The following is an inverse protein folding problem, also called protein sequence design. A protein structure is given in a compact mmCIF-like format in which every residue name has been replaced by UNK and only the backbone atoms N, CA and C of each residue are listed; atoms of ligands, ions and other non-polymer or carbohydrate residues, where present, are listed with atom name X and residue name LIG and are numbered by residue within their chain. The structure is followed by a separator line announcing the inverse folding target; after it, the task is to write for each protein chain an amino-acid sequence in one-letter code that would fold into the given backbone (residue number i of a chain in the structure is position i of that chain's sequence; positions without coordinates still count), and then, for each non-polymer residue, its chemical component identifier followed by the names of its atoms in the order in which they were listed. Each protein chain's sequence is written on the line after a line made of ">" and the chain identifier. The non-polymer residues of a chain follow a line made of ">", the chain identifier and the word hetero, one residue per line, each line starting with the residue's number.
data_IF_650673026130
#
_entry.id   IF_650673026130
#
_cell.length_a   1.000
_cell.length_b   1.000
_cell.length_c   1.000
_cell.angle_alpha   90.00
_cell.angle_beta   90.00
_cell.angle_gamma   90.00
#
_symmetry.space_group_name_H-M   'P 1'
#
loop_
_entity.id
_entity.type
_entity.pdbx_description
1 polymer ?
#
# COMPACT_ATOMS: atom_id res chain seq x y z
N UNK A 1 -47.55 -28.54 40.65
CA UNK A 1 -47.50 -26.97 40.03
C UNK A 1 -46.58 -27.24 38.90
N UNK A 2 -45.80 -27.47 37.81
CA UNK A 2 -44.74 -27.95 37.47
C UNK A 2 -44.05 -26.29 36.40
N UNK A 3 -43.17 -26.00 37.00
CA UNK A 3 -42.45 -25.07 36.19
C UNK A 3 -41.85 -25.49 35.20
N UNK A 4 -42.18 -25.47 33.72
CA UNK A 4 -41.33 -25.76 32.78
C UNK A 4 -40.55 -24.38 32.60
N UNK A 5 -39.17 -24.57 32.62
CA UNK A 5 -38.27 -23.56 32.03
C UNK A 5 -38.01 -23.92 30.78
N UNK A 6 -38.58 -22.99 29.68
CA UNK A 6 -37.94 -22.84 28.14
C UNK A 6 -36.39 -22.27 28.19
N UNK A 7 -35.30 -23.04 27.78
CA UNK A 7 -34.19 -22.31 27.34
C UNK A 7 -34.41 -21.44 25.84
N UNK A 8 -33.96 -20.18 25.81
CA UNK A 8 -34.45 -19.40 24.57
C UNK A 8 -33.38 -19.70 24.45
N UNK A 9 -32.38 -20.71 23.27
CA UNK A 9 -31.17 -20.26 22.48
C UNK A 9 -31.18 -19.18 21.58
N UNK A 10 -30.81 -18.19 22.10
CA UNK A 10 -30.46 -16.71 20.99
C UNK A 10 -28.92 -17.33 19.92
N UNK A 11 -29.72 -17.44 18.72
CA UNK A 11 -28.51 -17.48 17.64
C UNK A 11 -28.08 -16.46 17.16
N UNK A 12 -26.80 -15.72 17.40
CA UNK A 12 -26.53 -14.47 16.87
C UNK A 12 -25.88 -14.78 16.14
N UNK A 13 -27.12 -13.82 14.73
CA UNK A 13 -26.57 -13.72 13.70
C UNK A 13 -25.53 -12.61 13.44
N UNK A 14 -24.30 -12.82 13.29
CA UNK A 14 -22.80 -12.00 12.34
C UNK A 14 -23.35 -11.54 11.12
N UNK A 15 -23.96 -10.21 10.88
CA UNK A 15 -24.33 -9.46 9.88
C UNK A 15 -23.18 -9.29 8.99
N UNK A 16 -21.63 -9.90 9.00
CA UNK A 16 -20.70 -9.40 8.31
C UNK A 16 -20.78 -7.91 7.00
N UNK A 17 -20.94 -6.69 7.98
CA UNK A 17 -21.23 -5.85 6.75
C UNK A 17 -20.13 -5.58 5.94
N UNK A 18 -19.75 -5.50 4.31
CA UNK A 18 -18.82 -5.27 3.89
C UNK A 18 -18.63 -3.90 4.06
N UNK A 19 -17.61 -3.27 4.94
CA UNK A 19 -17.44 -1.81 5.28
C UNK A 19 -16.48 -1.58 3.63
N UNK A 20 -16.65 -0.67 2.45
CA UNK A 20 -15.89 0.10 1.51
C UNK A 20 -14.87 -0.04 2.17
N UNK A 21 -13.77 -0.57 1.67
CA UNK A 21 -11.86 -0.17 2.98
C UNK A 21 -11.84 1.25 2.11
N UNK A 22 -11.62 2.08 3.71
CA UNK A 22 -10.95 3.49 3.47
C UNK A 22 -9.60 3.58 2.26
N UNK A 23 -9.73 4.39 1.54
CA UNK A 23 -8.65 4.80 0.59
C UNK A 23 -7.34 5.79 1.45
N UNK A 24 -6.20 5.64 1.46
CA UNK A 24 -5.40 6.79 2.39
C UNK A 24 -4.21 7.25 1.40
N UNK A 25 -4.14 8.80 1.63
CA UNK A 25 -4.02 9.26 -0.16
C UNK A 25 -2.32 10.02 0.87
N UNK A 26 -1.40 9.79 0.82
CA UNK A 26 -0.24 10.26 0.77
C UNK A 26 -0.21 11.61 -0.14
N UNK A 27 0.39 12.70 0.12
CA UNK A 27 0.64 13.87 -0.02
C UNK A 27 2.00 14.01 -0.05
N UNK A 28 2.95 14.45 -0.84
CA UNK A 28 4.26 14.70 -0.99
C UNK A 28 4.52 16.11 -1.30
N UNK A 29 3.54 17.20 -1.48
CA UNK A 29 3.28 18.24 -1.68
C UNK A 29 4.08 18.96 -0.29
N UNK A 30 4.82 19.73 -0.51
CA UNK A 30 5.48 20.54 0.35
C UNK A 30 7.25 20.73 0.50
N UNK A 31 7.86 21.47 0.59
CA UNK A 31 9.12 21.97 0.41
C UNK A 31 9.85 21.60 1.99
N UNK A 32 8.91 21.29 3.12
CA UNK A 32 9.10 20.43 4.44
C UNK A 32 9.75 18.95 4.02
N UNK A 33 9.74 18.29 2.99
CA UNK A 33 10.25 17.21 2.59
C UNK A 33 11.76 17.19 2.09
N UNK A 34 12.44 18.33 2.16
CA UNK A 34 13.79 17.95 1.30
C UNK A 34 14.79 18.19 2.43
N UNK A 35 15.84 17.35 1.79
CA UNK A 35 17.18 17.66 2.87
C UNK A 35 16.94 16.29 3.48
N UNK A 36 15.98 15.17 3.64
CA UNK A 36 15.61 14.57 5.04
C UNK A 36 16.50 12.90 4.21
N UNK A 37 16.79 12.14 4.81
CA UNK A 37 17.61 10.65 4.89
C UNK A 37 16.67 9.74 5.04
N UNK A 38 15.34 10.27 5.70
CA UNK A 38 14.04 9.28 5.55
C UNK A 38 12.89 10.26 5.80
N UNK A 39 12.04 10.55 5.47
CA UNK A 39 10.72 10.99 5.41
C UNK A 39 9.73 9.82 5.90
N UNK A 40 8.69 10.10 6.58
CA UNK A 40 7.75 9.45 7.92
C UNK A 40 6.47 10.41 7.54
N UNK A 41 5.87 9.68 6.93
CA UNK A 41 3.99 10.02 7.01
C UNK A 41 3.52 9.02 7.55
N UNK A 42 2.22 9.20 8.29
CA UNK A 42 0.81 9.03 9.10
C UNK A 42 0.04 8.84 9.06
N UNK A 43 -0.93 8.55 8.16
CA UNK A 43 -2.44 8.75 8.03
C UNK A 43 -3.13 7.10 8.20
N UNK A 44 -4.25 7.62 8.84
CA UNK A 44 -5.05 6.60 9.13
C UNK A 44 -4.61 5.06 9.67
N UNK A 45 -3.72 5.20 10.97
CA UNK A 45 -2.73 4.21 11.52
C UNK A 45 -2.17 3.58 10.44
N UNK A 46 -1.72 4.01 9.18
CA UNK A 46 -0.69 3.34 8.27
C UNK A 46 0.31 4.47 8.33
N UNK A 47 1.66 4.21 8.85
CA UNK A 47 2.85 4.95 8.20
C UNK A 47 3.98 4.20 6.93
N UNK A 48 3.90 5.32 6.29
CA UNK A 48 4.71 5.37 4.81
C UNK A 48 6.43 5.76 5.47
N UNK A 49 7.09 4.92 5.18
CA UNK A 49 8.46 5.54 5.46
C UNK A 49 9.13 5.41 4.27
N UNK A 50 9.49 6.59 3.19
CA UNK A 50 10.22 6.67 2.53
C UNK A 50 11.62 6.96 2.83
N UNK A 51 12.95 6.40 2.08
CA UNK A 51 14.05 6.26 2.28
C UNK A 51 15.07 5.87 0.82
N UNK A 52 16.71 5.43 1.22
CA UNK A 52 17.56 4.94 0.30
C UNK A 52 17.10 6.01 -0.77
N UNK A 53 17.26 7.45 -0.75
CA UNK A 53 17.51 8.22 -1.67
C UNK A 53 18.90 7.78 -2.76
N UNK A 54 18.23 7.45 -3.85
CA UNK A 54 20.28 7.21 -4.67
C UNK A 54 20.37 8.94 -5.35
N UNK A 55 20.86 9.47 -4.40
CA UNK A 55 20.98 11.24 -5.10
C UNK A 55 22.64 11.55 -5.08
N UNK A 56 22.93 12.41 -5.39
CA UNK A 56 24.33 13.06 -5.29
C UNK A 56 24.73 13.37 -3.62
N UNK A 57 23.62 13.51 -3.20
CA UNK A 57 23.18 13.66 -1.56
C UNK A 57 22.90 12.97 -0.66
N UNK A 58 22.17 11.34 -1.37
CA UNK A 58 21.70 10.59 -0.08
C UNK A 58 20.64 11.28 0.53
N UNK A 59 19.74 12.39 0.39
CA UNK A 59 18.94 13.28 0.68
C UNK A 59 17.54 13.39 -0.61
N UNK A 60 16.35 13.23 0.44
CA UNK A 60 15.13 13.54 -0.62
C UNK A 60 15.01 14.81 -1.02
N UNK A 61 14.65 15.25 -2.20
CA UNK A 61 14.18 16.48 -2.94
C UNK A 61 12.75 16.07 -3.38
N UNK A 62 12.06 17.11 -2.58
CA UNK A 62 10.62 17.59 -2.77
C UNK A 62 10.64 18.77 -3.05
N UNK A 63 9.76 19.85 -3.41
CA UNK A 63 9.44 21.25 -3.55
C UNK A 63 7.77 21.50 -3.11
N UNK A 64 7.30 22.64 -3.94
CA UNK A 64 5.80 22.50 -4.44
C UNK A 64 4.94 21.56 -4.59
N UNK A 65 5.44 20.90 -5.58
CA UNK A 65 5.38 20.32 -6.76
C UNK A 65 5.48 18.72 -6.08
N UNK A 66 6.41 18.04 -5.42
CA UNK A 66 6.48 16.66 -5.07
C UNK A 66 7.83 16.47 -4.82
N UNK A 67 7.88 14.95 -4.67
CA UNK A 67 8.99 14.00 -4.58
C UNK A 67 9.81 14.20 -6.19
N UNK A 68 10.89 14.72 -6.34
CA UNK A 68 11.30 15.04 -7.26
C UNK A 68 12.73 13.53 -7.92
N UNK A 69 12.05 12.83 -9.03
CA UNK A 69 13.05 12.43 -9.50
C UNK A 69 13.33 12.84 -10.81
N UNK A 70 14.91 13.02 -11.12
CA UNK A 70 15.42 13.37 -12.36
C UNK A 70 16.49 12.82 -12.79
N UNK A 71 16.67 12.77 -14.23
CA UNK A 71 17.91 11.99 -14.59
C UNK A 71 19.33 12.71 -14.65
N UNK A 72 20.14 12.11 -15.02
CA UNK A 72 21.96 13.12 -14.95
C UNK A 72 21.78 13.96 -15.33
N UNK A 73 21.96 15.04 -14.12
CA UNK A 73 22.03 16.84 -14.54
C UNK A 73 23.35 16.95 -13.94
N UNK A 74 24.54 17.32 -14.64
CA UNK A 74 25.79 18.00 -14.36
C UNK A 74 25.62 19.45 -13.27
N UNK A 75 24.29 20.37 -13.67
CA UNK A 75 24.02 21.66 -13.06
C UNK A 75 23.87 21.05 -11.52
N UNK A 76 24.81 21.59 -10.67
CA UNK A 76 24.76 21.61 -9.48
C UNK A 76 23.93 22.74 -8.65
N UNK A 77 22.81 23.12 -9.28
CA UNK A 77 22.08 23.73 -8.91
C UNK A 77 20.25 23.88 -8.88
N UNK A 78 19.87 22.96 -9.46
CA UNK A 78 19.15 22.11 -9.90
C UNK A 78 17.96 21.90 -8.69
N UNK A 79 16.65 22.07 -8.89
CA UNK A 79 15.98 22.34 -7.62
C UNK A 79 15.18 20.76 -7.95
N UNK A 80 15.55 19.99 -8.75
CA UNK A 80 15.48 18.30 -8.55
C UNK A 80 16.78 17.58 -9.07
N UNK A 81 17.94 17.21 -7.59
CA UNK A 81 18.89 16.53 -8.08
C UNK A 81 18.59 15.36 -8.28
N UNK A 82 19.36 14.74 -8.92
CA UNK A 82 19.20 13.39 -9.37
C UNK A 82 18.48 12.41 -7.88
N UNK A 83 17.72 11.99 -8.72
CA UNK A 83 17.34 10.36 -8.09
C UNK A 83 17.08 9.34 -8.76
N UNK A 84 17.54 8.95 -8.27
CA UNK A 84 17.55 7.38 -10.03
C UNK A 84 16.67 6.13 -8.86
N UNK A 85 16.70 6.02 -7.91
CA UNK A 85 15.70 5.44 -7.25
C UNK A 85 15.31 5.90 -5.09
N UNK A 86 14.22 5.43 -4.59
CA UNK A 86 14.09 5.49 -3.30
C UNK A 86 13.52 3.96 -2.91
N UNK A 87 13.20 3.86 -1.70
CA UNK A 87 12.32 3.03 -1.52
C UNK A 87 11.32 3.41 -0.44
N UNK A 88 9.90 2.90 -0.34
CA UNK A 88 8.55 3.12 0.02
C UNK A 88 8.37 1.60 0.82
N UNK A 89 8.12 1.76 2.73
CA UNK A 89 8.00 1.20 3.35
C UNK A 89 6.54 1.24 4.01
N UNK A 90 5.62 0.60 4.29
CA UNK A 90 4.28 0.83 4.71
C UNK A 90 4.79 -0.38 6.26
N UNK A 91 4.16 0.64 7.52
CA UNK A 91 3.93 -0.15 8.27
C UNK A 91 3.07 -1.74 8.51
N UNK A 92 2.12 -1.78 7.41
CA UNK A 92 1.04 -2.54 7.65
C UNK A 92 0.73 -2.88 6.29
N UNK A 93 0.15 -4.00 5.69
CA UNK A 93 -0.10 -4.59 4.09
C UNK A 93 -1.46 -3.87 3.82
N UNK A 94 -0.35 -2.99 2.30
CA UNK A 94 -1.67 -2.13 1.20
C UNK A 94 -1.36 -2.57 0.48
N UNK A 95 -2.83 -2.26 -0.54
CA UNK A 95 -2.84 -2.64 -2.11
C UNK A 95 -2.24 -0.81 -2.58
N UNK A 96 -1.45 -0.73 -3.46
CA UNK A 96 -1.33 0.22 -4.28
C UNK A 96 -2.33 0.50 -5.57
N UNK A 97 -2.92 1.90 -5.37
CA UNK A 97 -4.20 2.24 -6.40
C UNK A 97 -3.83 2.90 -7.19
N UNK A 98 -3.64 4.40 -7.12
CA UNK A 98 -3.26 4.90 -8.08
C UNK A 98 -2.10 6.19 -7.64
N UNK A 99 -1.83 6.90 -7.74
CA UNK A 99 -0.51 7.89 -7.81
C UNK A 99 -0.81 9.05 -8.51
N UNK A 100 -0.40 10.50 -8.15
CA UNK A 100 -0.58 11.59 -8.74
C UNK A 100 0.83 12.39 -9.60
N UNK A 101 0.81 12.67 -10.33
CA UNK A 101 2.29 13.33 -11.00
C UNK A 101 2.40 14.51 -11.19
N UNK A 102 3.32 15.60 -10.54
CA UNK A 102 3.24 16.97 -10.60
C UNK A 102 4.08 17.04 -11.86
N UNK A 103 4.92 18.35 -11.69
CA UNK A 103 5.23 18.81 -13.06
C UNK A 103 6.22 18.25 -13.32
N UNK A 104 5.91 18.02 -14.95
CA UNK A 104 6.97 17.83 -15.65
C UNK A 104 7.44 18.59 -16.74
N UNK A 105 8.70 19.10 -16.26
CA UNK A 105 9.49 20.25 -17.17
C UNK A 105 10.19 19.54 -18.21
N UNK A 106 9.75 20.29 -19.72
CA UNK A 106 10.54 20.09 -20.51
C UNK A 106 10.18 18.44 -21.08
N UNK A 107 10.35 18.37 -22.43
CA UNK A 107 10.36 16.64 -23.19
C UNK A 107 11.47 15.76 -22.44
N UNK A 108 11.12 14.52 -21.39
CA UNK A 108 11.30 14.26 -21.21
C UNK A 108 12.33 12.79 -21.65
N UNK A 109 13.28 13.21 -22.63
CA UNK A 109 13.73 12.10 -23.68
C UNK A 109 13.48 10.70 -24.20
N UNK A 110 12.62 10.38 -24.93
CA UNK A 110 12.48 8.45 -24.49
C UNK A 110 11.03 8.59 -24.17
N UNK A 111 11.00 7.41 -23.25
CA UNK A 111 9.86 7.33 -22.55
C UNK A 111 9.95 7.04 -20.98
N UNK A 112 10.06 8.16 -20.10
CA UNK A 112 10.05 8.00 -18.81
C UNK A 112 8.94 6.92 -18.64
N UNK A 113 9.53 6.61 -16.82
CA UNK A 113 8.97 5.35 -16.76
C UNK A 113 9.02 5.64 -14.87
N UNK A 114 8.62 4.58 -14.36
CA UNK A 114 8.81 4.29 -12.65
C UNK A 114 8.38 2.84 -12.27
N UNK A 115 9.43 2.24 -12.49
CA UNK A 115 8.98 0.84 -11.88
C UNK A 115 8.84 0.73 -10.06
N UNK A 116 8.20 0.84 -9.70
CA UNK A 116 7.77 0.29 -8.26
C UNK A 116 7.36 -1.66 -8.12
N UNK A 117 8.49 -2.06 -7.28
CA UNK A 117 9.43 -3.40 -7.00
C UNK A 117 8.93 -3.87 -6.01
N UNK A 118 8.31 -5.12 -5.44
CA UNK A 118 8.19 -6.09 -4.21
C UNK A 118 8.85 -7.74 -4.20
N UNK A 119 9.95 -7.64 -4.35
CA UNK A 119 10.21 -9.47 -4.80
C UNK A 119 9.77 -9.59 -6.41
N UNK A 120 8.48 -10.96 -6.79
CA UNK A 120 7.97 -11.01 -7.96
C UNK A 120 6.89 -10.03 -8.28
N UNK A 121 6.31 -9.16 -7.38
CA UNK A 121 5.63 -8.39 -7.61
C UNK A 121 6.24 -7.04 -8.68
N UNK A 122 5.78 -6.37 -9.29
CA UNK A 122 6.00 -5.58 -10.16
C UNK A 122 4.85 -4.40 -10.79
N UNK A 123 5.35 -3.48 -11.33
CA UNK A 123 4.30 -2.39 -11.88
C UNK A 123 5.07 -0.90 -12.31
N UNK A 124 5.01 -1.22 -13.72
CA UNK A 124 5.72 -0.40 -14.62
C UNK A 124 4.84 1.31 -14.96
N UNK A 125 5.27 2.10 -14.86
CA UNK A 125 4.31 3.03 -14.93
C UNK A 125 5.20 4.01 -16.13
N UNK A 126 4.18 4.46 -17.32
CA UNK A 126 4.69 5.07 -18.30
C UNK A 126 3.70 5.94 -18.40
N UNK A 127 4.62 7.02 -19.51
CA UNK A 127 3.06 8.53 -19.93
C UNK A 127 2.59 9.17 -18.60
N UNK A 128 3.27 10.29 -18.05
CA UNK A 128 2.99 10.74 -17.23
C UNK A 128 2.23 12.12 -17.31
N UNK A 129 0.69 12.17 -17.63
CA UNK A 129 0.53 13.87 -18.02
C UNK A 129 0.81 14.51 -16.82
N UNK A 130 0.53 15.70 -16.69
CA UNK A 130 0.92 16.15 -15.83
C UNK A 130 -0.48 16.85 -14.87
N UNK A 131 -0.17 16.67 -14.04
CA UNK A 131 -1.29 17.11 -13.15
C UNK A 131 -2.75 16.47 -12.84
N UNK A 132 -2.05 14.81 -13.59
CA UNK A 132 -3.03 13.69 -13.10
C UNK A 132 -3.29 12.69 -12.41
N UNK A 133 -4.18 11.97 -12.13
CA UNK A 133 -3.63 11.08 -11.02
C UNK A 133 -4.30 9.89 -12.31
N UNK A 134 -3.32 8.92 -12.30
CA UNK A 134 -3.36 7.39 -12.85
C UNK A 134 -3.48 6.42 -11.35
N UNK A 135 -3.99 5.45 -12.59
CA UNK A 135 -4.03 4.08 -11.80
C UNK A 135 -2.82 3.15 -12.22
N UNK A 136 -2.25 2.43 -11.11
CA UNK A 136 -1.17 1.35 -11.27
C UNK A 136 -1.40 0.54 -12.41
N UNK A 137 -0.55 0.57 -13.51
CA UNK A 137 -0.84 -0.65 -14.90
C UNK A 137 -0.98 -1.52 -13.84
N UNK A 138 -0.28 -2.28 -12.98
CA UNK A 138 -0.18 -3.46 -11.95
C UNK A 138 -0.53 -2.98 -11.10
N UNK A 139 -2.12 -3.14 -10.59
CA UNK A 139 -1.95 -2.86 -8.66
C UNK A 139 -1.66 -4.27 -7.91
N UNK A 140 -0.46 -3.95 -7.19
CA UNK A 140 -0.56 -5.17 -6.33
C UNK A 140 -0.51 -4.72 -4.84
N UNK A 141 -0.83 -6.15 -3.59
CA UNK A 141 -0.49 -6.07 -2.13
C UNK A 141 1.14 -6.25 -2.32
N UNK A 142 0.97 -4.95 -1.93
CA UNK A 142 2.69 -4.47 -0.99
C UNK A 142 2.33 -5.12 0.72
N UNK A 143 3.51 -6.08 1.01
CA UNK A 143 3.81 -6.81 2.39
C UNK A 143 4.40 -5.63 3.14
N UNK A 144 3.42 -5.55 4.42
CA UNK A 144 3.82 -4.83 5.86
C UNK A 144 5.12 -4.97 5.87
N UNK A 145 5.84 -3.76 6.43
CA UNK A 145 7.57 -3.99 6.68
C UNK A 145 8.35 -4.53 5.55
N UNK A 146 7.93 -4.35 3.97
CA UNK A 146 8.52 -5.04 3.28
C UNK A 146 9.18 -3.79 2.76
N UNK A 147 10.18 -3.64 1.72
CA UNK A 147 10.17 -1.93 1.18
C UNK A 147 10.13 -2.64 -0.27
N UNK A 148 9.31 -1.57 -0.89
CA UNK A 148 8.87 -1.42 -2.19
C UNK A 148 10.14 -0.37 -3.08
N UNK A 149 10.65 -0.76 -3.66
CA UNK A 149 11.80 -0.45 -4.59
C UNK A 149 10.96 0.29 -5.50
N UNK A 150 11.46 2.07 -6.20
CA UNK A 150 11.00 2.86 -6.71
C UNK A 150 12.25 3.07 -7.47
N UNK A 151 12.77 2.96 -8.81
CA UNK A 151 13.55 2.68 -10.17
C UNK A 151 12.97 3.75 -10.79
N UNK A 152 13.88 4.66 -11.93
CA UNK A 152 13.35 5.65 -12.45
C UNK A 152 14.42 5.12 -14.16
N UNK A 153 14.05 5.28 -15.00
CA UNK A 153 14.99 5.22 -16.43
C UNK A 153 14.99 6.43 -17.19
N UNK A 154 14.63 7.91 -15.70
CA UNK A 154 14.76 8.97 -17.02
C UNK A 154 16.34 9.45 -17.03
N UNK A 155 16.85 9.57 -18.43
CA UNK A 155 17.83 9.68 -18.99
C UNK A 155 18.16 11.21 -19.38
N UNK A 156 18.93 11.59 -19.02
CA UNK A 156 19.19 13.25 -19.31
C UNK A 156 20.14 13.44 -19.97
N UNK A 157 21.01 12.24 -20.13
CA UNK A 157 22.49 12.25 -20.93
C UNK A 157 23.01 12.95 -22.44
N UNK A 158 21.66 12.93 -22.91
CA UNK A 158 21.72 13.20 -24.32
C UNK A 158 21.46 14.93 -24.79
N UNK A 159 20.80 14.96 -23.88
CA UNK A 159 20.22 16.94 -24.38
C UNK A 159 20.87 17.97 -23.35
N UNK A 160 21.41 18.89 -23.73
CA UNK A 160 22.15 19.78 -23.30
C UNK A 160 21.38 21.24 -22.84
N UNK A 161 20.03 20.55 -22.40
CA UNK A 161 19.08 21.30 -22.00
C UNK A 161 18.69 21.55 -20.79
N UNK A 162 17.40 22.21 -19.99
CA UNK A 162 17.34 22.43 -18.45
C UNK A 162 16.75 20.75 -18.34
N UNK A 163 16.73 20.52 -17.02
CA UNK A 163 16.48 19.30 -16.93
C UNK A 163 15.15 18.92 -16.25
N UNK A 164 15.25 17.80 -16.74
CA UNK A 164 13.44 17.01 -17.21
C UNK A 164 13.62 15.96 -16.07
N UNK A 165 12.26 16.77 -15.20
CA UNK A 165 12.07 15.82 -13.81
C UNK A 165 10.67 15.44 -13.88
N UNK A 166 10.47 14.53 -12.73
CA UNK A 166 9.21 13.94 -12.96
C UNK A 166 9.16 14.37 -11.52
N UNK A 167 7.92 15.00 -10.94
CA UNK A 167 7.34 14.29 -9.69
C UNK A 167 6.48 13.28 -9.23
N UNK A 168 6.75 12.70 -8.00
CA UNK A 168 5.89 12.27 -7.68
C UNK A 168 4.59 13.17 -6.44
N UNK A 169 3.59 13.39 -6.72
CA UNK A 169 2.44 14.57 -5.81
C UNK A 169 2.29 13.44 -4.56
N UNK A 170 1.23 11.86 -4.99
CA UNK A 170 0.70 11.76 -4.18
C UNK A 170 0.97 10.05 -4.21
N UNK A 171 0.52 9.22 -3.29
CA UNK A 171 0.28 8.19 -3.33
C UNK A 171 -1.03 7.78 -2.71
N UNK A 172 -2.06 6.64 -3.40
CA UNK A 172 -3.28 6.38 -2.71
C UNK A 172 -2.98 4.95 -2.91
N UNK A 173 -3.25 4.39 -1.34
CA UNK A 173 -3.36 3.19 -0.93
C UNK A 173 -4.29 2.63 -0.43
N UNK A 174 -4.70 1.61 -0.70
CA UNK A 174 -6.02 0.52 0.09
C UNK A 174 -5.03 -0.11 1.50
N UNK A 175 -5.68 0.44 2.65
CA UNK A 175 -5.53 -0.57 3.54
C UNK A 175 -5.67 -1.98 3.60
N UNK A 176 -4.86 -3.23 3.09
CA UNK A 176 -5.21 -4.79 3.54
C UNK A 176 -5.38 -5.31 4.97
N UNK A 177 -6.69 -5.30 4.67
CA UNK A 177 -7.12 -6.21 6.44
C UNK A 177 -6.12 -7.52 6.72
N UNK A 178 -5.58 -7.48 8.33
CA UNK A 178 -5.18 -8.90 8.31
C UNK A 178 -6.89 -9.69 8.61
N UNK A 179 -6.67 -10.29 7.59
CA UNK A 179 -8.11 -11.27 7.49
C UNK A 179 -7.76 -12.39 8.62
N UNK A 180 -8.28 -12.62 9.89
CA UNK A 180 -8.52 -13.78 10.66
C UNK A 180 -7.62 -14.51 10.20
N UNK A 181 -6.49 -15.09 10.62
CA UNK A 181 -6.68 -16.63 9.97
C UNK A 181 -7.42 -17.39 9.33
N UNK A 182 -7.80 -18.62 8.70
CA UNK A 182 -8.99 -19.25 8.59
C UNK A 182 -9.41 -19.77 10.20
N UNK A 183 -10.60 -19.33 10.58
CA UNK A 183 -11.01 -19.54 11.46
C UNK A 183 -10.69 -21.01 12.44
N UNK A 184 -10.19 -20.83 13.25
CA UNK A 184 -9.46 -22.37 14.02
C UNK A 184 -10.42 -23.46 13.67
N UNK A 185 -10.10 -24.01 12.80
CA UNK A 185 -11.13 -25.62 12.31
C UNK A 185 -10.91 -26.44 13.28
N UNK A 186 -10.13 -26.14 14.42
CA UNK A 186 -10.52 -26.67 15.59
C UNK A 186 -12.05 -26.79 16.91
N UNK A 187 -12.22 -25.36 16.30
CA UNK A 187 -13.25 -25.07 17.46
C UNK A 187 -14.58 -25.29 16.67
N UNK A 188 -14.74 -25.69 15.01
CA UNK A 188 -15.46 -26.38 14.37
C UNK A 188 -15.78 -28.24 14.49
N UNK A 189 -14.37 -28.81 14.80
CA UNK A 189 -14.55 -29.62 15.37
C UNK A 189 -15.02 -30.44 16.73
N UNK A 190 -14.59 -29.30 17.64
CA UNK A 190 -15.10 -29.24 18.99
C UNK A 190 -16.42 -29.08 19.25
N UNK A 191 -17.50 -28.43 18.30
CA UNK A 191 -18.74 -28.09 17.78
C UNK A 191 -19.21 -29.92 17.56
N UNK A 192 -18.57 -29.79 16.66
CA UNK A 192 -19.26 -31.49 15.93
C UNK A 192 -18.82 -32.57 16.78
N UNK A 193 -18.06 -32.78 17.30
CA UNK A 193 -17.56 -33.62 18.78
C UNK A 193 -18.77 -33.68 19.73
N UNK A 194 -18.87 -32.47 20.11
CA UNK A 194 -20.10 -32.48 21.28
C UNK A 194 -21.21 -32.68 21.12
N UNK A 195 -21.99 -32.33 19.32
CA UNK A 195 -22.80 -32.97 18.85
C UNK A 195 -23.15 -34.47 18.54
N UNK A 196 -21.46 -34.96 18.75
CA UNK A 196 -22.10 -36.88 18.64
C UNK A 196 -22.22 -37.18 19.58
N UNK A 197 -21.75 -36.69 21.00
CA UNK A 197 -21.94 -36.97 22.01
C UNK A 197 -23.33 -36.73 22.89
N UNK A 198 -23.81 -35.92 22.67
CA UNK A 198 -25.32 -35.13 22.60
C UNK A 198 -26.28 -36.66 21.96
N UNK A 199 -25.89 -36.73 21.10
CA UNK A 199 -27.12 -37.82 19.86
C UNK A 199 -27.09 -39.20 20.76
N UNK A 200 -26.06 -39.62 21.26
CA UNK A 200 -25.77 -40.66 22.02
C UNK A 200 -26.26 -41.11 23.36
N UNK A 201 -26.23 -39.92 23.75
CA UNK A 201 -27.25 -39.93 25.00
C UNK A 201 -28.62 -39.68 24.56
N UNK A 202 -28.95 -39.25 23.52
CA UNK A 202 -30.55 -39.69 23.54
C UNK A 202 -31.21 -40.63 23.32
N UNK A 203 -30.49 -41.22 22.39
CA UNK A 203 -30.39 -42.91 21.96
C UNK A 203 -30.33 -43.53 23.24
N UNK A 204 -29.39 -43.60 24.07
CA UNK A 204 -29.53 -44.38 25.70
C UNK A 204 -30.57 -44.11 26.07
N UNK A 205 -31.64 -43.10 26.06
CA UNK A 205 -32.62 -42.66 27.08
C UNK A 205 -33.81 -42.91 26.76
N UNK A 206 -34.37 -43.65 25.60
CA UNK A 206 -35.72 -44.68 25.89
C UNK A 206 -35.63 -45.79 26.15
N UNK A 207 -37.01 -45.92 27.15
CA UNK A 207 -37.21 -46.91 27.63
C UNK A 207 -37.75 -48.42 26.62
N UNK A 208 -37.23 -49.36 26.45
CA UNK A 208 -37.96 -50.34 25.90
C UNK A 208 -38.89 -50.54 26.25
N UNK A 209 -39.96 -50.31 25.76
CA UNK A 209 -41.61 -50.85 25.79
C UNK A 209 -41.86 -51.94 24.85
#
# INVERSE_FOLDING_TARGET
>A
MFIKRSAISAVLLVLASSQAKALTTYNFDGGGLTGLAEVILTQDDIILTISNFVSSTNLSKADSDGLCFSGNSSASEDFCQFTSSLQLQFNKSVKLVSYLTGFNDYEIPGTPSLTFSQGSFSSLQTSFPDWSSQLFTNQFIASANTPILITNNIDNSTFPGPVSSLQFRSLTVEAVEDVPGPLPLMGAACAFGYSRKLRRRIFTSRPNS
#
